data_IF_042725581711
#
_entry.id   IF_042725581711
#
_cell.length_a   1.000
_cell.length_b   1.000
_cell.length_c   1.000
_cell.angle_alpha   90.00
_cell.angle_beta   90.00
_cell.angle_gamma   90.00
#
_symmetry.space_group_name_H-M   'P 1'
#
loop_
_entity.id
_entity.type
_entity.pdbx_description
1 polymer ?
#
# COMPACT_ATOMS: atom_id res chain seq x y z
N UNK A 1 -0.34 -6.02 -20.88
CA UNK A 1 -1.59 -5.30 -20.39
C UNK A 1 -2.09 -5.62 -19.05
N UNK A 2 -2.65 -5.08 -18.45
CA UNK A 2 -2.71 -5.60 -17.30
C UNK A 2 -4.20 -5.64 -17.45
N UNK A 3 -5.52 -6.38 -17.09
CA UNK A 3 -6.77 -6.90 -16.92
C UNK A 3 -7.55 -5.70 -16.66
N UNK A 4 -8.63 -5.66 -17.03
CA UNK A 4 -9.83 -4.35 -16.33
C UNK A 4 -9.85 -4.56 -14.98
N UNK A 5 -9.92 -3.88 -14.34
CA UNK A 5 -9.64 -3.35 -12.70
C UNK A 5 -11.62 -4.12 -12.77
N UNK A 6 -12.08 -5.25 -12.04
CA UNK A 6 -13.27 -5.82 -11.43
C UNK A 6 -13.75 -4.61 -10.56
N UNK A 7 -15.01 -4.17 -12.07
CA UNK A 7 -16.30 -3.59 -11.04
C UNK A 7 -16.87 -3.87 -9.78
N UNK A 8 -16.77 -3.20 -8.62
CA UNK A 8 -17.51 -3.02 -7.36
C UNK A 8 -18.08 -2.10 -6.80
N UNK A 9 -19.76 -2.40 -6.50
CA UNK A 9 -20.56 -1.26 -6.22
C UNK A 9 -20.59 -1.55 -4.01
N UNK A 10 -19.53 -0.68 -3.61
CA UNK A 10 -20.11 -0.65 -2.35
C UNK A 10 -21.07 0.18 -2.05
N UNK A 11 -22.02 -0.42 -1.10
CA UNK A 11 -23.14 0.59 -0.37
C UNK A 11 -22.91 0.39 0.68
N UNK A 12 -23.33 1.50 1.73
CA UNK A 12 -23.26 2.40 2.66
C UNK A 12 -24.40 1.56 3.38
N UNK A 13 -24.64 0.58 4.34
CA UNK A 13 -25.99 -0.32 4.85
C UNK A 13 -25.99 0.79 5.98
N UNK A 14 -25.39 1.27 6.91
CA UNK A 14 -25.47 1.70 8.02
C UNK A 14 -24.28 2.83 8.22
N UNK A 15 -24.22 3.70 8.71
CA UNK A 15 -23.27 4.55 9.37
C UNK A 15 -23.49 4.76 10.89
N UNK A 16 -22.38 4.29 11.39
CA UNK A 16 -22.32 4.55 12.63
C UNK A 16 -21.29 5.60 13.55
N UNK A 17 -21.29 5.96 14.44
CA UNK A 17 -20.78 6.64 15.32
C UNK A 17 -19.63 6.03 15.51
N UNK A 18 -18.42 6.75 15.39
CA UNK A 18 -17.02 5.87 15.89
C UNK A 18 -17.27 5.00 17.01
N UNK A 19 -16.93 3.59 17.39
CA UNK A 19 -16.67 3.78 19.16
C UNK A 19 -16.04 4.18 20.07
N UNK A 20 -16.67 4.67 21.15
CA UNK A 20 -15.03 5.87 21.92
C UNK A 20 -14.24 4.42 22.60
N UNK A 21 -14.69 2.60 21.83
CA UNK A 21 -13.61 2.40 22.26
C UNK A 21 -12.65 1.75 21.11
N UNK A 22 -11.73 0.70 22.06
CA UNK A 22 -10.55 0.31 20.35
C UNK A 22 -11.06 -0.13 19.17
N UNK A 23 -10.75 0.44 18.35
CA UNK A 23 -10.94 0.60 16.94
C UNK A 23 -9.91 0.10 16.29
N UNK A 24 -9.84 -0.19 15.07
CA UNK A 24 -8.60 -0.24 13.91
C UNK A 24 -8.41 1.13 13.94
N UNK A 25 -8.87 2.04 13.66
CA UNK A 25 -8.28 3.72 13.50
C UNK A 25 -8.64 4.26 14.61
N UNK A 26 -7.80 5.46 15.26
CA UNK A 26 -8.29 6.23 16.68
C UNK A 26 -8.24 8.03 16.09
N UNK A 27 -8.66 8.74 16.05
CA UNK A 27 -8.44 9.92 16.09
C UNK A 27 -7.61 10.68 17.47
N UNK A 28 -7.06 11.09 17.13
CA UNK A 28 -6.32 11.64 18.80
C UNK A 28 -6.23 13.27 18.06
N UNK A 29 -6.99 14.00 19.12
CA UNK A 29 -6.83 15.45 19.04
C UNK A 29 -5.97 15.91 20.29
N UNK A 30 -4.81 16.58 20.04
CA UNK A 30 -3.86 17.12 20.92
C UNK A 30 -3.78 18.33 21.20
N UNK A 31 -3.77 19.31 22.27
CA UNK A 31 -2.54 20.28 22.19
C UNK A 31 -1.64 20.22 22.64
N UNK A 32 -0.77 21.10 21.30
CA UNK A 32 0.48 20.94 20.91
C UNK A 32 0.95 22.50 21.45
N UNK A 33 2.55 22.62 21.64
CA UNK A 33 3.09 23.95 21.64
C UNK A 33 4.62 23.32 20.56
N UNK A 34 4.99 23.81 20.02
CA UNK A 34 6.38 24.39 19.03
C UNK A 34 7.47 25.19 20.03
N UNK A 35 8.08 24.45 20.62
CA UNK A 35 9.78 24.94 21.12
C UNK A 35 10.49 25.48 19.92
N UNK A 36 10.95 26.96 19.71
CA UNK A 36 11.82 27.12 18.53
C UNK A 36 13.04 27.29 19.76
N UNK A 37 14.05 27.21 18.31
CA UNK A 37 15.82 27.16 18.27
C UNK A 37 16.26 27.86 19.64
N UNK A 38 15.46 29.50 19.82
CA UNK A 38 16.07 30.48 20.68
C UNK A 38 14.94 29.74 21.66
N UNK A 39 14.47 28.67 22.49
CA UNK A 39 13.93 28.52 23.45
C UNK A 39 12.69 29.03 23.68
N UNK A 40 12.07 30.06 22.77
CA UNK A 40 10.99 30.59 23.30
C UNK A 40 9.59 29.51 22.65
N UNK A 41 8.16 29.39 23.20
CA UNK A 41 7.48 28.74 23.22
C UNK A 41 6.17 29.10 22.31
N UNK A 42 5.50 28.50 20.78
CA UNK A 42 4.62 29.19 20.55
C UNK A 42 3.39 29.28 21.59
N UNK A 43 2.05 29.58 20.91
CA UNK A 43 0.90 29.46 21.77
C UNK A 43 0.47 28.37 21.82
N UNK A 44 -0.17 27.68 22.88
CA UNK A 44 -0.90 26.22 22.41
C UNK A 44 -1.72 26.22 21.26
N UNK A 45 -1.74 24.79 20.39
CA UNK A 45 -2.58 24.80 19.40
C UNK A 45 -3.44 23.41 19.38
N UNK A 46 -4.20 23.14 18.86
CA UNK A 46 -5.22 22.13 18.28
C UNK A 46 -4.54 21.20 17.27
N UNK A 47 -3.88 19.78 17.58
CA UNK A 47 -3.82 19.13 15.88
C UNK A 47 -4.65 17.70 16.33
N UNK A 48 -5.01 17.27 14.92
CA UNK A 48 -5.99 16.48 15.04
C UNK A 48 -5.29 15.57 14.13
N UNK A 49 -4.81 14.04 14.80
CA UNK A 49 -3.95 12.90 13.75
C UNK A 49 -5.07 11.23 13.87
N UNK A 50 -4.70 10.70 12.79
CA UNK A 50 -5.12 9.45 12.84
C UNK A 50 -3.84 8.75 13.72
N UNK A 51 -4.41 7.36 13.84
CA UNK A 51 -3.28 6.05 14.93
C UNK A 51 -4.27 5.32 14.10
N UNK A 52 -3.20 4.28 14.83
CA UNK A 52 -3.64 2.71 14.89
C UNK A 52 -2.90 1.53 15.03
N UNK A 53 -2.59 0.75 15.71
CA UNK A 53 -2.08 -0.48 16.35
C UNK A 53 -0.67 -0.70 15.57
N UNK A 54 -0.91 -1.19 14.62
CA UNK A 54 -0.48 -1.54 13.51
C UNK A 54 -0.07 -0.05 12.52
N UNK A 55 1.04 0.66 12.93
CA UNK A 55 1.27 1.75 12.17
C UNK A 55 1.78 1.73 10.43
N UNK A 56 3.13 1.04 10.81
CA UNK A 56 3.88 1.04 9.38
C UNK A 56 3.51 -0.55 8.81
N UNK A 57 4.05 0.10 7.06
CA UNK A 57 3.66 -1.06 6.12
C UNK A 57 4.99 -1.56 5.68
N UNK A 58 4.90 -2.57 4.87
CA UNK A 58 5.64 -3.08 3.87
C UNK A 58 5.14 -2.95 2.33
N UNK A 59 6.33 -2.69 1.20
CA UNK A 59 5.84 -2.73 0.03
C UNK A 59 6.81 -3.53 -0.81
N UNK A 60 6.47 -4.49 -1.18
CA UNK A 60 7.39 -5.40 -2.08
C UNK A 60 6.62 -5.48 -3.57
N UNK A 61 7.93 -5.48 -4.29
CA UNK A 61 8.13 -5.55 -5.73
C UNK A 61 8.55 -6.96 -6.12
N UNK A 62 7.58 -7.67 -6.11
CA UNK A 62 8.09 -9.47 -7.06
C UNK A 62 7.95 -9.37 -8.20
N UNK A 63 9.28 -9.39 -8.94
CA UNK A 63 9.82 -9.68 -10.91
C UNK A 63 10.29 -10.59 -11.12
N UNK A 64 10.42 -10.56 -12.20
CA UNK A 64 11.09 -11.89 -12.81
C UNK A 64 11.76 -11.13 -13.90
N UNK A 65 12.33 -12.04 -14.98
CA UNK A 65 13.00 -11.68 -16.74
C UNK A 65 12.58 -12.73 -17.34
N UNK A 66 11.88 -12.65 -18.57
CA UNK A 66 11.39 -13.43 -18.80
C UNK A 66 12.78 -14.30 -20.27
N UNK A 67 11.94 -14.66 -21.22
CA UNK A 67 12.96 -15.09 -22.04
C UNK A 67 14.04 -14.10 -23.05
N UNK A 68 13.10 -12.91 -23.23
CA UNK A 68 13.93 -12.05 -24.09
C UNK A 68 14.68 -10.85 -23.19
N UNK A 69 14.57 -11.20 -21.49
CA UNK A 69 15.32 -10.41 -20.42
C UNK A 69 14.75 -9.20 -20.05
N UNK A 70 13.09 -9.24 -20.22
CA UNK A 70 12.23 -7.67 -20.34
C UNK A 70 11.94 -8.89 -18.46
N UNK A 71 12.21 -7.08 -18.15
CA UNK A 71 11.82 -7.36 -16.65
C UNK A 71 10.01 -7.24 -16.48
N UNK A 72 9.61 -8.12 -15.43
CA UNK A 72 7.90 -7.91 -15.45
C UNK A 72 7.90 -7.73 -13.86
N UNK A 73 7.08 -7.13 -13.76
CA UNK A 73 6.27 -7.05 -12.10
C UNK A 73 5.29 -7.41 -11.74
N UNK A 74 4.86 -8.09 -10.56
CA UNK A 74 3.23 -8.28 -10.12
C UNK A 74 2.59 -7.39 -9.17
N UNK A 75 1.82 -7.09 -9.85
CA UNK A 75 0.64 -6.58 -8.99
C UNK A 75 -0.81 -7.01 -8.35
N UNK A 76 -0.94 -6.54 -7.73
CA UNK A 76 -2.52 -7.13 -6.96
C UNK A 76 -3.90 -5.66 -7.76
N UNK A 77 -5.00 -6.47 -7.93
CA UNK A 77 -5.68 -5.63 -7.84
C UNK A 77 -6.20 -5.25 -6.46
N UNK A 78 -6.83 -3.95 -6.24
CA UNK A 78 -7.46 -3.78 -4.74
C UNK A 78 -8.45 -3.01 -4.55
N UNK A 79 -9.39 -2.85 -3.60
CA UNK A 79 -10.67 -2.46 -3.55
C UNK A 79 -10.31 -1.19 -2.26
N UNK A 80 -10.32 -0.09 -2.23
CA UNK A 80 -10.50 1.11 -1.42
C UNK A 80 -11.77 1.46 -0.63
N UNK A 81 -11.93 1.24 -0.04
CA UNK A 81 -13.60 1.71 0.08
C UNK A 81 -13.25 3.59 0.61
N UNK A 82 -12.61 4.06 1.11
CA UNK A 82 -12.63 5.71 1.21
C UNK A 82 -12.34 6.01 -0.11
N UNK A 83 -11.74 5.31 -1.05
CA UNK A 83 -11.22 6.10 -2.44
C UNK A 83 -13.16 5.95 -3.31
N UNK A 84 -13.66 5.06 -3.06
CA UNK A 84 -14.96 4.56 -3.30
C UNK A 84 -16.16 5.04 -3.09
N UNK A 85 -15.95 5.53 -1.65
CA UNK A 85 -16.88 6.22 -0.52
C UNK A 85 -16.94 7.51 -0.83
N UNK A 86 -15.76 8.30 -1.68
CA UNK A 86 -14.74 9.50 -1.57
C UNK A 86 -16.54 10.82 -1.94
N UNK A 87 -16.64 11.39 -1.38
CA UNK A 87 -17.98 12.64 -1.33
C UNK A 87 -17.70 13.33 -2.58
N UNK A 88 -18.62 13.11 -3.52
CA UNK A 88 -18.79 13.84 -4.82
C UNK A 88 -18.54 15.56 -4.76
N UNK A 89 -18.81 16.02 -3.26
CA UNK A 89 -18.85 17.37 -2.93
C UNK A 89 -17.59 17.78 -2.96
N UNK A 90 -17.15 18.77 -3.67
CA UNK A 90 -15.64 18.91 -3.21
C UNK A 90 -14.62 18.71 -4.74
N UNK A 91 -14.74 17.71 -5.19
CA UNK A 91 -14.03 17.38 -6.12
C UNK A 91 -13.85 18.17 -7.00
N UNK A 92 -12.07 18.44 -6.76
CA UNK A 92 -11.94 19.77 -8.23
C UNK A 92 -12.01 19.10 -9.31
N UNK A 93 -11.85 17.62 -9.89
CA UNK A 93 -12.26 17.12 -11.39
C UNK A 93 -13.13 16.00 -11.16
N UNK A 94 -13.51 15.32 -12.21
CA UNK A 94 -14.40 14.23 -12.55
C UNK A 94 -13.21 13.31 -11.90
N UNK A 95 -14.12 12.26 -11.80
CA UNK A 95 -13.74 11.10 -11.12
C UNK A 95 -13.76 10.09 -12.06
N UNK A 96 -12.40 8.53 -12.45
CA UNK A 96 -13.04 7.83 -12.86
C UNK A 96 -14.30 6.78 -12.36
N UNK A 97 -14.96 5.56 -13.57
CA UNK A 97 -15.97 5.33 -12.95
C UNK A 97 -15.32 3.84 -12.26
N UNK A 98 -14.16 3.90 -12.31
CA UNK A 98 -13.02 2.77 -11.83
C UNK A 98 -12.48 3.23 -9.84
N UNK A 99 -13.09 4.56 -9.56
CA UNK A 99 -12.53 4.88 -8.11
C UNK A 99 -12.34 3.95 -7.48
N UNK A 100 -11.10 3.89 -6.82
CA UNK A 100 -10.97 2.94 -5.51
C UNK A 100 -10.76 1.72 -5.79
N UNK A 101 -11.30 1.03 -7.30
CA UNK A 101 -10.32 -0.03 -7.73
C UNK A 101 -8.92 0.17 -8.56
N UNK A 102 -7.95 -0.04 -7.96
CA UNK A 102 -6.88 0.37 -8.08
C UNK A 102 -5.86 -0.85 -8.67
N UNK A 103 -4.76 -0.98 -9.28
CA UNK A 103 -3.40 -1.89 -9.17
C UNK A 103 -2.66 -1.31 -8.23
N UNK A 104 -2.06 -2.55 -7.40
CA UNK A 104 -0.97 -1.91 -6.35
C UNK A 104 -0.05 -3.20 -6.32
N UNK A 105 0.94 -2.78 -5.76
CA UNK A 105 2.10 -3.34 -5.33
C UNK A 105 2.11 -4.29 -4.29
N UNK A 106 1.81 -5.49 -3.64
CA UNK A 106 1.93 -6.09 -2.85
C UNK A 106 2.27 -5.03 -1.49
N UNK A 107 1.07 -5.04 -0.48
CA UNK A 107 1.84 -4.52 0.79
C UNK A 107 0.78 -4.59 2.45
N UNK A 108 1.62 -4.68 3.20
CA UNK A 108 0.81 -5.76 4.06
C UNK A 108 1.31 -4.32 5.68
N UNK A 109 0.46 -4.53 6.43
CA UNK A 109 1.19 -4.50 7.80
C UNK A 109 2.14 -4.80 8.66
N UNK A 110 2.91 -4.13 9.14
CA UNK A 110 4.12 -4.47 10.52
C UNK A 110 3.16 -5.18 11.59
N UNK A 111 3.29 -6.18 11.83
CA UNK A 111 3.08 -6.64 13.02
C UNK A 111 3.66 -6.34 14.07
N UNK A 112 3.07 -6.92 15.27
CA UNK A 112 4.21 -6.30 16.02
C UNK A 112 5.79 -7.11 17.13
N UNK A 113 5.78 -8.28 16.14
CA UNK A 113 6.89 -9.02 16.57
C UNK A 113 7.75 -8.81 15.50
N UNK A 114 7.06 -8.19 14.19
CA UNK A 114 7.85 -7.75 13.24
C UNK A 114 8.55 -6.04 12.99
N UNK A 115 8.39 -5.76 14.29
CA UNK A 115 9.31 -4.32 14.68
C UNK A 115 10.47 -3.98 14.64
N UNK A 116 11.46 -4.75 13.83
CA UNK A 116 13.06 -5.00 13.63
C UNK A 116 13.38 -4.70 12.06
N UNK A 117 14.71 -5.47 11.75
CA UNK A 117 15.03 -4.82 10.68
C UNK A 117 14.65 -6.44 9.58
N UNK A 118 15.01 -6.99 10.80
CA UNK A 118 14.91 -8.67 10.22
C UNK A 118 13.24 -9.03 10.30
N UNK A 119 12.40 -8.49 11.17
CA UNK A 119 11.01 -8.25 11.16
C UNK A 119 10.32 -7.60 9.98
N UNK A 120 10.93 -6.89 9.29
CA UNK A 120 10.18 -6.23 8.08
C UNK A 120 10.54 -7.12 7.16
N UNK A 121 11.35 -7.54 6.61
CA UNK A 121 12.09 -9.17 5.97
C UNK A 121 10.84 -9.79 6.17
N UNK A 122 10.53 -10.62 7.44
CA UNK A 122 9.26 -11.81 7.23
C UNK A 122 8.56 -10.92 7.34
N UNK A 123 7.75 -10.02 7.33
CA UNK A 123 7.16 -9.25 6.85
C UNK A 123 6.44 -9.56 5.56
N UNK A 124 7.09 -8.97 4.60
CA UNK A 124 7.52 -8.94 3.44
C UNK A 124 7.34 -10.03 2.75
N UNK A 125 7.80 -11.41 3.12
CA UNK A 125 7.60 -12.36 2.76
C UNK A 125 6.69 -13.10 2.95
N UNK A 126 5.53 -12.75 3.81
CA UNK A 126 4.62 -12.99 4.57
C UNK A 126 3.23 -13.07 3.98
N UNK A 127 3.58 -11.03 3.26
CA UNK A 127 2.81 -10.71 2.76
C UNK A 127 2.74 -11.09 1.21
N UNK A 128 4.05 -11.23 0.20
CA UNK A 128 4.22 -11.55 -0.84
C UNK A 128 3.83 -13.06 -0.89
N UNK A 129 3.61 -13.96 0.14
CA UNK A 129 2.85 -15.37 0.12
C UNK A 129 1.23 -15.42 -0.16
N UNK A 130 0.66 -14.47 1.29
CA UNK A 130 -1.08 -14.37 1.37
C UNK A 130 -1.06 -13.74 0.22
N UNK A 131 -0.65 -12.48 -0.87
CA UNK A 131 -1.15 -11.80 -1.56
C UNK A 131 -0.79 -11.96 -3.07
N UNK A 132 0.07 -13.02 -3.06
CA UNK A 132 0.73 -12.64 -4.67
C UNK A 132 1.18 -14.62 -4.79
N UNK A 133 0.97 -15.28 -3.79
CA UNK A 133 1.26 -16.63 -3.81
C UNK A 133 2.72 -17.24 -4.05
N UNK A 134 3.63 -16.28 -3.56
CA UNK A 134 5.19 -16.73 -3.82
C UNK A 134 6.00 -17.27 -2.24
N UNK A 135 6.07 -18.21 -2.15
CA UNK A 135 7.08 -18.58 -1.29
C UNK A 135 8.70 -18.06 -1.21
N UNK A 136 9.21 -17.47 -0.53
CA UNK A 136 10.47 -16.98 -0.12
C UNK A 136 10.66 -16.91 0.96
N UNK A 137 12.13 -17.25 0.84
CA UNK A 137 13.22 -16.89 1.99
C UNK A 137 13.00 -15.46 2.27
N UNK A 138 13.28 -14.79 3.38
CA UNK A 138 13.08 -13.38 3.96
C UNK A 138 14.24 -12.79 3.33
N UNK A 139 15.59 -13.82 3.52
CA UNK A 139 16.89 -13.04 3.08
C UNK A 139 17.27 -13.06 1.45
N UNK A 140 16.07 -13.30 0.58
CA UNK A 140 15.93 -13.30 -0.41
C UNK A 140 15.64 -11.88 -1.03
N UNK A 141 15.10 -11.14 0.12
CA UNK A 141 14.47 -10.00 -0.34
C UNK A 141 15.75 -8.82 0.17
N UNK A 142 15.35 -7.86 -0.80
CA UNK A 142 16.01 -6.50 -1.08
C UNK A 142 15.62 -5.35 -0.70
N UNK A 143 16.12 -4.45 -0.08
CA UNK A 143 15.39 -3.00 0.46
C UNK A 143 15.63 -2.32 -1.08
N UNK A 144 14.25 -1.63 -1.35
CA UNK A 144 14.50 -1.02 -2.80
C UNK A 144 14.50 0.41 -2.13
N UNK A 145 15.28 1.29 -1.94
CA UNK A 145 15.50 2.43 -1.79
C UNK A 145 15.19 2.68 -0.16
N UNK A 146 14.94 4.46 0.38
CA UNK A 146 14.47 4.49 1.59
C UNK A 146 12.71 4.50 1.83
N UNK A 147 12.36 4.38 3.21
CA UNK A 147 11.19 4.40 3.48
C UNK A 147 10.62 6.37 3.19
N UNK A 148 9.42 5.64 3.13
CA UNK A 148 8.73 7.06 2.91
C UNK A 148 7.16 6.88 3.52
N UNK A 149 6.57 8.11 4.26
CA UNK A 149 5.75 8.71 4.28
C UNK A 149 4.62 8.84 3.71
N UNK A 150 3.40 8.08 3.39
CA UNK A 150 2.27 8.50 2.47
C UNK A 150 1.44 9.60 3.13
N UNK A 151 0.87 9.81 4.17
CA UNK A 151 0.05 11.17 4.37
C UNK A 151 0.97 11.74 5.65
N UNK A 152 1.98 12.28 6.16
CA UNK A 152 2.63 13.07 6.99
C UNK A 152 1.79 13.96 7.85
N UNK A 153 0.73 14.61 7.06
CA UNK A 153 0.17 15.45 7.30
C UNK A 153 -1.19 14.85 8.76
N UNK A 154 -1.51 13.68 8.29
CA UNK A 154 -2.29 12.85 9.11
C UNK A 154 -2.07 11.60 9.83
N UNK A 155 -1.51 11.15 9.48
CA UNK A 155 -0.86 9.63 9.99
C UNK A 155 0.80 10.03 9.90
N UNK A 156 1.17 9.44 10.83
CA UNK A 156 2.64 8.91 11.26
C UNK A 156 2.95 7.67 10.42
N UNK A 157 2.20 6.96 9.52
CA UNK A 157 2.67 5.95 8.79
C UNK A 157 3.73 5.52 7.76
N UNK A 158 4.76 4.91 7.57
CA UNK A 158 5.89 4.69 6.94
C UNK A 158 5.85 3.29 6.29
N UNK A 159 6.24 3.40 5.10
CA UNK A 159 6.09 2.32 3.91
C UNK A 159 7.48 2.13 3.64
N UNK A 160 7.98 0.42 3.93
CA UNK A 160 9.13 0.18 3.96
C UNK A 160 9.29 -0.58 2.73
N UNK A 161 10.33 -0.77 1.48
CA UNK A 161 10.28 -0.62 0.24
C UNK A 161 11.47 -1.96 0.01
N UNK A 162 10.46 -3.19 -0.37
CA UNK A 162 11.75 -4.39 -1.05
C UNK A 162 11.20 -4.80 -2.08
N UNK A 163 11.98 -5.64 -3.12
CA UNK A 163 12.07 -6.39 -4.10
C UNK A 163 12.87 -7.65 -3.90
N UNK A 164 12.48 -8.54 -4.55
CA UNK A 164 12.58 -10.35 -4.87
C UNK A 164 12.30 -10.65 -5.92
N UNK A 165 13.05 -10.92 -6.54
CA UNK A 165 13.23 -11.74 -7.90
C UNK A 165 12.89 -13.04 -7.34
N UNK A 166 11.51 -13.36 -8.29
CA UNK A 166 10.82 -14.65 -8.16
C UNK A 166 11.01 -15.34 -9.50
N UNK A 167 10.63 -17.10 -9.08
CA UNK A 167 10.44 -18.01 -10.07
C UNK A 167 8.64 -18.36 -10.33
N UNK A 168 8.58 -17.83 -11.44
CA UNK A 168 7.13 -17.49 -12.18
C UNK A 168 6.78 -19.33 -11.93
N UNK A 169 7.19 -20.37 -11.87
CA UNK A 169 6.80 -21.79 -11.69
C UNK A 169 6.90 -22.15 -10.77
N UNK A 170 7.30 -21.28 -9.92
CA UNK A 170 6.56 -21.84 -8.31
C UNK A 170 5.45 -21.09 -7.59
N UNK A 171 4.96 -20.23 -7.89
CA UNK A 171 3.73 -19.82 -8.10
C UNK A 171 2.23 -20.38 -7.37
N UNK A 172 2.08 -20.39 -6.06
CA UNK A 172 1.01 -20.92 -5.56
C UNK A 172 -0.46 -20.22 -5.73
N UNK A 173 -1.26 -20.74 -5.57
CA UNK A 173 -2.75 -19.74 -5.14
C UNK A 173 -2.08 -19.03 -3.96
N UNK A 174 -2.87 -17.62 -4.07
CA UNK A 174 -2.77 -16.73 -2.68
C UNK A 174 -3.53 -17.74 -1.86
N UNK A 175 -3.17 -17.51 -0.48
CA UNK A 175 -4.29 -18.13 0.43
C UNK A 175 -5.19 -16.63 0.56
N UNK A 176 -6.64 -16.96 0.68
CA UNK A 176 -7.51 -15.73 0.62
C UNK A 176 -7.65 -15.82 2.19
N UNK A 177 -7.41 -14.54 3.04
CA UNK A 177 -7.92 -14.06 4.28
C UNK A 177 -9.51 -13.76 4.45
N UNK A 178 -10.35 -14.03 4.05
CA UNK A 178 -11.21 -14.13 4.09
C UNK A 178 -12.07 -12.65 3.56
N UNK A 179 -11.57 -11.91 3.58
CA UNK A 179 -11.72 -10.29 3.36
C UNK A 179 -12.65 -10.57 2.14
N UNK A 180 -13.81 -9.66 2.17
CA UNK A 180 -14.70 -9.46 1.40
C UNK A 180 -13.67 -9.03 0.40
N UNK A 181 -13.29 -7.70 0.54
CA UNK A 181 -12.30 -6.89 -0.30
C UNK A 181 -11.34 -7.59 -1.05
N UNK A 182 -10.75 -8.65 -0.81
CA UNK A 182 -9.83 -9.41 -1.29
C UNK A 182 -10.26 -10.77 -2.35
N UNK A 183 -11.78 -11.43 -2.06
CA UNK A 183 -12.09 -12.56 -2.49
C UNK A 183 -12.44 -12.52 -4.03
N UNK A 184 -11.98 -11.04 -4.66
CA UNK A 184 -12.13 -10.78 -5.79
C UNK A 184 -10.77 -10.46 -6.55
N UNK A 185 -9.63 -10.07 -5.81
CA UNK A 185 -8.69 -9.62 -6.13
C UNK A 185 -7.88 -10.35 -7.54
N UNK A 186 -7.40 -9.47 -8.57
CA UNK A 186 -6.11 -10.06 -9.68
C UNK A 186 -5.38 -9.93 -9.47
N UNK A 187 -4.31 -10.67 -9.32
CA UNK A 187 -2.84 -10.66 -9.67
C UNK A 187 -2.68 -10.95 -11.02
N UNK A 188 -1.97 -10.04 -11.58
CA UNK A 188 -1.09 -10.23 -12.90
C UNK A 188 0.36 -9.35 -12.95
N UNK A 189 0.92 -9.85 -14.01
CA UNK A 189 2.25 -10.13 -14.14
C UNK A 189 2.08 -8.74 -15.42
N UNK A 190 3.14 -7.77 -15.54
CA UNK A 190 3.41 -6.29 -16.73
C UNK A 190 4.80 -6.46 -16.77
N UNK A 191 5.15 -5.94 -17.81
CA UNK A 191 6.64 -5.24 -18.07
C UNK A 191 6.44 -4.03 -17.38
N UNK A 192 7.42 -3.88 -17.03
CA UNK A 192 7.96 -3.38 -15.97
C UNK A 192 7.74 -1.62 -16.96
N UNK A 193 8.54 -1.24 -17.56
CA UNK A 193 7.85 -0.30 -18.89
C UNK A 193 6.61 0.18 -19.03
N UNK A 194 5.74 -0.96 -19.22
CA UNK A 194 4.49 -0.66 -19.76
C UNK A 194 3.80 -0.17 -18.05
N UNK A 195 3.98 -0.83 -17.14
CA UNK A 195 3.39 -0.20 -15.47
C UNK A 195 4.17 0.86 -15.39
N UNK A 196 5.72 1.41 -15.50
CA UNK A 196 5.76 2.82 -15.40
C UNK A 196 4.79 3.68 -16.55
N UNK A 197 4.73 3.11 -17.48
CA UNK A 197 3.54 3.92 -18.66
C UNK A 197 2.22 4.30 -18.27
N UNK A 198 1.65 2.66 -17.86
CA UNK A 198 0.13 3.04 -16.98
C UNK A 198 0.66 4.15 -15.49
N UNK A 199 1.50 4.61 -14.89
CA UNK A 199 1.90 5.11 -13.72
C UNK A 199 1.50 6.64 -14.34
N UNK A 200 3.05 7.01 -15.63
CA UNK A 200 2.54 8.24 -15.80
C UNK A 200 1.47 8.78 -16.33
N UNK A 201 0.54 7.99 -17.31
CA UNK A 201 -0.70 8.30 -17.54
C UNK A 201 -2.04 8.20 -16.68
N UNK A 202 -1.57 8.10 -14.91
CA UNK A 202 -2.38 7.89 -14.44
C UNK A 202 -3.60 6.62 -14.34
N UNK A 203 -2.76 5.33 -14.88
CA UNK A 203 -3.53 4.25 -14.99
C UNK A 203 -3.84 3.38 -13.74
N UNK A 204 -2.15 3.31 -13.05
CA UNK A 204 -2.03 2.98 -11.69
C UNK A 204 -1.60 4.54 -10.94
N UNK A 205 -2.61 4.32 -9.91
CA UNK A 205 -2.93 5.81 -9.09
C UNK A 205 -2.32 5.62 -7.62
N UNK A 206 -1.92 4.68 -7.26
CA UNK A 206 -1.40 4.07 -5.96
C UNK A 206 0.41 4.60 -5.99
N UNK A 207 0.17 5.49 -5.16
CA UNK A 207 1.47 6.20 -4.69
C UNK A 207 2.60 5.17 -4.23
N UNK A 208 2.36 4.76 -3.87
CA UNK A 208 3.72 3.58 -2.99
C UNK A 208 3.84 2.60 -4.17
N UNK A 209 3.32 2.20 -5.00
CA UNK A 209 3.66 1.37 -6.30
C UNK A 209 3.81 2.02 -7.40
N UNK A 210 3.63 3.50 -7.62
CA UNK A 210 4.75 4.19 -8.65
C UNK A 210 5.83 4.26 -8.02
N UNK A 211 6.47 4.41 -6.63
CA UNK A 211 7.58 4.93 -5.83
C UNK A 211 8.36 3.61 -6.06
N UNK A 212 7.63 2.48 -5.59
CA UNK A 212 8.35 1.15 -5.80
C UNK A 212 8.83 0.67 -7.49
N UNK A 213 7.98 1.33 -8.46
CA UNK A 213 8.66 1.07 -9.75
C UNK A 213 9.09 1.76 -10.26
N UNK A 214 9.06 3.09 -10.15
CA UNK A 214 10.74 3.69 -10.73
C UNK A 214 12.09 3.63 -9.89
N UNK A 215 11.62 3.39 -8.47
CA UNK A 215 12.80 2.68 -7.77
C UNK A 215 13.15 1.02 -8.41
N UNK A 216 12.58 0.33 -8.40
CA UNK A 216 12.87 -0.95 -9.27
C UNK A 216 13.32 -0.35 -10.56
N UNK A 217 13.19 0.18 -11.72
CA UNK A 217 13.98 0.79 -13.05
C UNK A 217 14.89 0.54 -12.70
N UNK A 218 15.53 1.85 -11.50
CA UNK A 218 17.27 2.33 -11.19
C UNK A 218 18.04 1.44 -11.11
N UNK A 219 17.40 -0.29 -11.11
CA UNK A 219 18.56 -1.06 -10.50
C UNK A 219 18.34 -2.61 -11.56
#
# INVERSE_FOLDING_TARGET
>A
MLPALPKHHLTVVEERPLPTGPGFLRLRRQILRVQYEDGTLSEPFEYDAVDRTKLDAVVIVPHFRDAAGVRHVFLRSCVRPPLVLRPIEGRPIPEKETLGNLWEAPAGLVEEDERTPEGLLRCAARELHEEVGFEVDPSALSPLGPSTFPAPGMIGERHFFFHVEVDVTKRGKPPEDGSPLERLALVSAIALDEALDLARRGAIEDEKTEIALRRLAEI
#
